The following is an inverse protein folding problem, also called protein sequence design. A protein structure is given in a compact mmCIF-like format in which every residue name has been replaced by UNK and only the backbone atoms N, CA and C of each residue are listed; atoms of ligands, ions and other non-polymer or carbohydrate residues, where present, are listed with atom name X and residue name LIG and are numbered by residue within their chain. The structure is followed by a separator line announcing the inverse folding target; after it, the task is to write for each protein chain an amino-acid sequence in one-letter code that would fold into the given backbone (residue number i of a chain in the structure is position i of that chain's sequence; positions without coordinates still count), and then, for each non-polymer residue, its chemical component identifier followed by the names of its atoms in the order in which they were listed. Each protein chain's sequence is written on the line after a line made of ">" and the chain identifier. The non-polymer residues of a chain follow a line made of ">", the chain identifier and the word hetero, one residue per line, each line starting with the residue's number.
data_IF_474021145789
#
_entry.id   IF_474021145789
#
_cell.length_a   1.000
_cell.length_b   1.000
_cell.length_c   1.000
_cell.angle_alpha   90.00
_cell.angle_beta   90.00
_cell.angle_gamma   90.00
#
_symmetry.space_group_name_H-M   'P 1'
#
loop_
_entity.id
_entity.type
_entity.pdbx_description
1 polymer ?
#
# COMPACT_ATOMS: atom_id res chain seq x y z
N UNK A 1 -49.49 -35.14 -4.54
CA UNK A 1 -50.49 -34.79 -3.31
C UNK A 1 -49.75 -33.57 -2.83
N UNK A 2 -50.49 -31.99 -2.69
CA UNK A 2 -49.81 -31.35 -1.96
C UNK A 2 -49.77 -31.17 -0.77
N UNK A 3 -48.49 -31.26 0.09
CA UNK A 3 -48.11 -31.01 1.28
C UNK A 3 -48.78 -29.53 1.56
N UNK A 4 -50.05 -29.66 2.67
CA UNK A 4 -50.54 -28.80 3.66
C UNK A 4 -49.30 -27.91 4.12
N UNK A 5 -48.38 -26.52 3.64
CA UNK A 5 -47.77 -26.27 4.83
C UNK A 5 -47.90 -26.40 6.12
N UNK A 6 -47.58 -26.47 7.53
CA UNK A 6 -47.89 -26.40 8.39
C UNK A 6 -47.33 -25.01 9.08
N UNK A 7 -48.29 -23.74 8.92
CA UNK A 7 -47.78 -22.68 9.36
C UNK A 7 -47.64 -22.49 11.02
N UNK A 8 -46.10 -22.49 11.23
CA UNK A 8 -45.45 -22.41 12.48
C UNK A 8 -45.61 -21.16 12.92
N UNK A 9 -46.76 -20.91 14.11
CA UNK A 9 -46.84 -19.62 14.95
C UNK A 9 -45.71 -19.18 15.46
N UNK A 10 -45.44 -18.19 14.82
CA UNK A 10 -43.86 -17.29 15.52
C UNK A 10 -43.79 -16.66 17.03
N UNK A 11 -45.10 -17.19 17.64
CA UNK A 11 -45.28 -16.77 19.17
C UNK A 11 -45.07 -17.72 19.77
N UNK A 12 -45.20 -19.37 19.12
CA UNK A 12 -44.96 -20.50 20.45
C UNK A 12 -43.11 -21.05 20.17
N UNK A 13 -42.56 -19.96 19.48
CA UNK A 13 -41.19 -20.08 19.88
C UNK A 13 -40.28 -19.14 20.20
N UNK A 14 -41.24 -18.00 20.94
CA UNK A 14 -40.33 -16.51 21.23
C UNK A 14 -40.17 -17.41 22.94
N UNK A 15 -39.30 -16.28 23.32
CA UNK A 15 -38.27 -16.38 24.38
C UNK A 15 -39.07 -15.61 25.37
N UNK A 16 -39.75 -16.05 26.40
CA UNK A 16 -40.34 -15.29 27.31
C UNK A 16 -39.86 -14.35 28.33
N UNK A 17 -38.44 -14.46 28.19
CA UNK A 17 -37.83 -13.28 28.96
C UNK A 17 -37.18 -12.76 28.16
N UNK A 18 -36.84 -12.31 26.90
CA UNK A 18 -36.71 -11.15 25.95
C UNK A 18 -37.72 -10.64 24.91
N UNK A 19 -38.75 -11.90 24.87
CA UNK A 19 -39.78 -11.73 23.90
C UNK A 19 -39.60 -11.70 22.47
N UNK A 20 -37.66 -12.28 21.89
CA UNK A 20 -37.82 -12.76 21.09
C UNK A 20 -37.95 -13.93 20.28
N UNK A 21 -37.32 -14.25 19.36
CA UNK A 21 -37.10 -15.63 18.93
C UNK A 21 -36.19 -16.37 19.65
N UNK A 22 -36.32 -17.31 20.02
CA UNK A 22 -34.86 -17.72 20.84
C UNK A 22 -33.87 -18.15 20.26
N UNK A 23 -32.67 -17.60 20.96
CA UNK A 23 -31.44 -17.71 20.67
C UNK A 23 -30.44 -18.51 20.88
N UNK A 24 -29.95 -19.84 20.36
CA UNK A 24 -29.10 -20.64 21.20
C UNK A 24 -30.51 -21.37 22.39
N UNK A 25 -31.09 -21.87 21.72
CA UNK A 25 -32.43 -22.75 22.55
C UNK A 25 -31.73 -23.38 23.58
N UNK A 26 -32.26 -23.44 24.94
CA UNK A 26 -32.54 -24.02 26.13
C UNK A 26 -33.31 -24.76 26.38
N UNK A 27 -33.61 -25.63 27.06
CA UNK A 27 -34.72 -26.44 27.40
C UNK A 27 -34.65 -27.13 29.01
N UNK A 28 -35.23 -26.21 29.68
CA UNK A 28 -34.86 -27.06 31.70
C UNK A 28 -35.71 -27.92 31.80
N UNK A 29 -35.22 -28.77 32.94
CA UNK A 29 -36.08 -29.44 33.28
C UNK A 29 -37.62 -29.56 33.26
N UNK A 30 -38.06 -28.48 33.29
CA UNK A 30 -39.41 -28.23 33.33
C UNK A 30 -40.70 -28.31 31.94
N UNK A 31 -39.51 -28.32 31.22
CA UNK A 31 -39.88 -28.58 29.26
C UNK A 31 -40.17 -27.16 29.27
N UNK A 32 -39.84 -26.26 29.60
CA UNK A 32 -39.40 -24.60 28.73
C UNK A 32 -38.76 -24.19 28.42
N UNK A 33 -38.11 -23.62 27.27
CA UNK A 33 -37.30 -23.34 26.54
C UNK A 33 -37.21 -21.30 26.78
N UNK A 34 -35.67 -21.27 26.38
CA UNK A 34 -35.49 -20.06 26.72
C UNK A 34 -33.95 -19.69 25.77
N UNK A 35 -33.64 -18.46 25.26
CA UNK A 35 -32.61 -18.29 25.07
C UNK A 35 -31.32 -18.43 26.30
N UNK A 36 -30.15 -19.61 25.73
CA UNK A 36 -29.27 -19.61 26.88
C UNK A 36 -28.65 -18.73 27.59
N UNK A 37 -28.27 -17.51 27.20
CA UNK A 37 -28.09 -16.15 27.93
C UNK A 37 -29.41 -15.72 28.72
N UNK A 38 -29.94 -15.06 28.18
CA UNK A 38 -31.53 -15.26 29.41
C UNK A 38 -31.79 -15.84 30.45
N UNK A 39 -32.05 -17.40 30.09
CA UNK A 39 -31.81 -18.29 31.31
C UNK A 39 -30.35 -18.17 32.50
N UNK A 40 -29.39 -17.67 32.07
CA UNK A 40 -28.21 -17.54 32.57
C UNK A 40 -28.05 -16.57 33.41
N UNK A 41 -28.70 -15.26 32.50
CA UNK A 41 -28.44 -14.01 33.38
C UNK A 41 -29.54 -13.70 34.20
N UNK A 42 -31.00 -14.59 34.37
CA UNK A 42 -32.15 -14.77 34.71
C UNK A 42 -31.53 -15.37 36.49
N UNK A 43 -30.61 -16.56 36.74
CA UNK A 43 -30.27 -17.11 37.43
C UNK A 43 -29.32 -16.27 37.92
N UNK A 44 -28.39 -15.53 37.37
CA UNK A 44 -26.99 -14.47 37.76
C UNK A 44 -25.57 -15.59 37.57
N UNK A 45 -24.83 -15.18 37.69
CA UNK A 45 -23.66 -15.95 37.25
C UNK A 45 -22.89 -16.41 38.54
N UNK A 46 -23.20 -16.52 39.61
CA UNK A 46 -22.49 -16.81 41.20
C UNK A 46 -23.20 -17.02 42.59
N UNK A 47 -24.11 -17.88 42.89
CA UNK A 47 -24.64 -17.79 44.16
C UNK A 47 -25.35 -19.03 44.52
N UNK A 48 -24.40 -19.40 45.45
CA UNK A 48 -24.71 -21.54 45.85
C UNK A 48 -25.54 -21.39 46.71
N UNK A 49 -26.16 -20.57 46.79
CA UNK A 49 -27.88 -20.05 48.11
C UNK A 49 -28.88 -20.23 47.13
N UNK A 50 -29.08 -19.46 45.92
CA UNK A 50 -30.40 -19.13 45.31
C UNK A 50 -30.87 -20.29 44.70
N UNK A 51 -32.27 -20.39 45.06
CA UNK A 51 -33.39 -21.50 44.12
C UNK A 51 -33.67 -21.22 42.81
N UNK A 52 -33.00 -21.83 41.65
CA UNK A 52 -33.07 -21.80 40.50
C UNK A 52 -34.82 -22.13 39.96
N UNK A 53 -35.78 -20.94 40.30
CA UNK A 53 -36.66 -21.54 39.62
C UNK A 53 -37.26 -21.16 38.18
N UNK A 54 -38.00 -21.93 37.47
CA UNK A 54 -38.26 -21.57 36.08
C UNK A 54 -39.31 -19.85 35.68
N UNK A 55 -38.95 -19.27 34.59
CA UNK A 55 -39.58 -17.84 34.52
C UNK A 55 -41.12 -18.29 34.84
N UNK A 56 -41.54 -19.12 33.49
CA UNK A 56 -42.79 -18.95 32.91
C UNK A 56 -43.65 -19.83 34.33
N UNK A 57 -43.35 -21.39 35.01
CA UNK A 57 -44.08 -21.97 35.36
C UNK A 57 -44.01 -22.03 37.29
N UNK A 58 -42.92 -21.68 37.60
CA UNK A 58 -41.93 -21.04 38.86
C UNK A 58 -41.69 -22.26 39.37
N UNK A 59 -41.71 -23.61 38.91
CA UNK A 59 -40.78 -24.69 39.15
C UNK A 59 -39.34 -24.86 39.75
N UNK A 60 -39.27 -24.86 40.78
CA UNK A 60 -38.03 -24.50 41.69
C UNK A 60 -37.01 -26.26 41.61
N UNK A 61 -35.58 -25.66 41.02
CA UNK A 61 -34.71 -26.67 41.27
C UNK A 61 -33.69 -26.87 42.19
N UNK A 62 -33.24 -28.00 42.86
CA UNK A 62 -32.79 -28.12 44.13
C UNK A 62 -31.38 -27.64 43.66
N UNK A 63 -30.60 -27.86 42.96
CA UNK A 63 -29.29 -27.69 41.89
C UNK A 63 -29.33 -27.36 40.63
N UNK A 64 -28.82 -26.17 40.33
CA UNK A 64 -28.38 -25.67 38.68
C UNK A 64 -28.85 -26.50 37.75
N UNK A 65 -29.40 -26.20 36.99
CA UNK A 65 -29.63 -26.94 35.85
C UNK A 65 -28.88 -27.05 34.80
N UNK A 66 -28.19 -28.19 34.13
CA UNK A 66 -27.29 -27.80 33.64
C UNK A 66 -27.86 -27.40 32.00
N UNK A 67 -27.14 -26.49 31.67
CA UNK A 67 -27.50 -25.95 30.13
C UNK A 67 -27.38 -26.43 28.56
N UNK A 68 -27.96 -27.24 28.01
CA UNK A 68 -27.49 -27.48 26.74
C UNK A 68 -28.31 -27.12 25.86
N UNK A 69 -27.70 -26.77 24.73
CA UNK A 69 -28.44 -26.24 23.49
C UNK A 69 -29.48 -27.61 22.54
N UNK A 70 -30.35 -26.74 22.81
CA UNK A 70 -31.41 -27.97 22.13
C UNK A 70 -31.41 -27.75 20.37
N UNK A 71 -30.47 -28.79 20.02
CA UNK A 71 -30.31 -28.90 18.46
C UNK A 71 -31.26 -28.75 17.67
N UNK A 72 -32.89 -29.75 18.13
CA UNK A 72 -34.21 -29.67 17.61
C UNK A 72 -34.67 -27.87 17.43
N UNK A 73 -34.73 -27.69 18.66
CA UNK A 73 -35.50 -26.30 18.61
C UNK A 73 -34.34 -25.28 17.75
N UNK A 74 -33.31 -25.40 17.60
CA UNK A 74 -32.48 -24.76 16.90
C UNK A 74 -32.10 -24.68 15.35
N UNK A 75 -32.64 -26.26 14.77
CA UNK A 75 -32.59 -26.44 13.72
C UNK A 75 -33.84 -25.81 13.25
N UNK A 76 -35.15 -25.98 14.12
CA UNK A 76 -36.26 -25.38 13.67
C UNK A 76 -36.36 -24.03 13.62
N UNK A 77 -35.51 -22.71 14.20
CA UNK A 77 -35.11 -21.74 14.21
C UNK A 77 -34.32 -20.98 13.11
N UNK A 78 -33.59 -21.79 12.76
CA UNK A 78 -32.69 -21.76 11.70
C UNK A 78 -33.61 -22.01 10.43
N UNK A 79 -34.52 -22.90 10.35
CA UNK A 79 -35.39 -23.44 9.05
C UNK A 79 -36.78 -21.87 8.89
N UNK A 80 -37.06 -21.52 10.08
CA UNK A 80 -38.02 -20.56 10.33
C UNK A 80 -36.98 -18.99 9.89
N UNK A 81 -35.84 -18.72 10.25
CA UNK A 81 -34.89 -17.65 9.87
C UNK A 81 -34.73 -17.86 8.50
N UNK A 82 -34.78 -18.99 7.65
CA UNK A 82 -34.38 -19.06 6.80
C UNK A 82 -35.41 -19.26 5.25
N UNK A 83 -36.68 -19.44 5.66
CA UNK A 83 -37.97 -19.49 5.30
C UNK A 83 -38.18 -17.91 5.06
N UNK A 84 -37.77 -16.91 5.37
CA UNK A 84 -37.69 -15.36 4.75
C UNK A 84 -38.93 -14.73 4.82
N UNK A 85 -40.00 -15.37 6.23
CA UNK A 85 -40.82 -14.55 6.58
C UNK A 85 -40.37 -12.69 7.25
N UNK A 86 -40.29 -12.22 6.13
CA UNK A 86 -40.20 -10.65 6.03
C UNK A 86 -41.44 -10.58 6.13
N UNK A 87 -42.18 -9.46 7.21
CA UNK A 87 -43.63 -9.44 7.54
C UNK A 87 -44.40 -9.15 6.66
N UNK A 88 -45.20 -9.82 6.16
CA UNK A 88 -46.59 -9.71 5.41
C UNK A 88 -47.54 -9.22 6.47
N UNK A 89 -48.24 -7.98 6.74
CA UNK A 89 -48.34 -7.16 7.44
C UNK A 89 -49.64 -8.08 8.11
N UNK A 90 -49.39 -7.80 9.90
CA UNK A 90 -50.92 -7.76 10.87
C UNK A 90 -51.16 -6.30 9.96
N UNK A 91 -52.44 -6.35 10.13
CA UNK A 91 -53.48 -5.34 9.42
C UNK A 91 -52.87 -4.50 9.85
N UNK A 92 -52.68 -3.39 11.41
CA UNK A 92 -52.28 -2.35 11.81
C UNK A 92 -50.71 -2.70 12.30
N UNK A 93 -49.96 -1.97 11.12
CA UNK A 93 -48.52 -1.69 11.86
C UNK A 93 -48.18 -0.55 12.67
N UNK A 94 -47.78 -0.33 13.63
CA UNK A 94 -47.42 0.71 14.71
C UNK A 94 -46.29 2.01 13.88
N UNK A 95 -46.30 2.87 14.10
CA UNK A 95 -45.20 3.66 13.49
C UNK A 95 -44.57 3.41 14.15
N UNK A 96 -43.08 3.45 13.55
CA UNK A 96 -42.05 3.50 14.07
C UNK A 96 -41.31 4.95 13.86
N UNK A 97 -39.85 4.90 14.43
CA UNK A 97 -39.23 6.13 14.30
C UNK A 97 -38.88 6.94 12.82
N UNK A 98 -38.70 6.10 12.04
CA UNK A 98 -38.55 6.42 10.47
C UNK A 98 -40.22 7.02 9.90
N UNK A 99 -41.13 6.22 10.59
CA UNK A 99 -42.42 6.21 9.42
C UNK A 99 -43.22 7.64 10.19
N UNK A 100 -44.15 7.90 9.23
CA UNK A 100 -45.19 8.87 9.04
C UNK A 100 -46.26 8.67 10.23
N UNK A 101 -46.65 8.76 11.14
CA UNK A 101 -48.11 8.46 12.30
C UNK A 101 -48.94 9.08 11.72
N UNK A 102 -49.98 8.29 11.99
CA UNK A 102 -51.02 8.83 11.70
C UNK A 102 -51.52 10.23 13.23
N UNK A 103 -52.56 11.44 12.05
CA UNK A 103 -52.34 12.22 12.75
C UNK A 103 -53.71 11.92 14.02
N UNK A 104 -55.02 11.25 13.52
CA UNK A 104 -56.17 10.74 14.25
C UNK A 104 -56.24 9.85 15.32
N UNK A 105 -54.76 8.64 15.13
CA UNK A 105 -55.07 7.84 15.90
C UNK A 105 -54.95 8.34 17.47
N UNK A 106 -56.09 7.79 18.52
CA UNK A 106 -55.60 8.47 20.23
C UNK A 106 -54.71 7.29 20.77
N UNK A 107 -54.02 7.49 21.57
CA UNK A 107 -52.56 6.85 22.16
C UNK A 107 -51.93 6.21 21.03
N UNK A 108 -51.24 5.06 21.10
CA UNK A 108 -50.16 4.58 20.09
C UNK A 108 -50.68 5.21 18.72
N UNK A 109 -49.71 5.27 17.99
CA UNK A 109 -50.49 5.82 16.50
C UNK A 109 -49.41 5.03 15.51
N UNK A 110 -50.68 4.05 14.79
CA UNK A 110 -50.46 3.51 13.78
C UNK A 110 -49.44 4.60 12.46
N UNK A 111 -49.18 3.55 11.32
CA UNK A 111 -48.74 4.13 10.16
C UNK A 111 -49.72 4.87 9.43
N UNK A 112 -49.16 5.82 9.10
CA UNK A 112 -49.81 6.34 8.19
C UNK A 112 -49.85 5.47 6.80
N UNK A 113 -51.18 5.58 6.07
CA UNK A 113 -51.11 5.33 4.71
C UNK A 113 -51.48 5.83 3.59
N UNK A 114 -51.53 7.48 3.85
CA UNK A 114 -51.90 8.19 2.70
C UNK A 114 -52.02 9.64 4.10
N UNK A 115 -51.73 10.57 3.11
CA UNK A 115 -52.07 11.62 3.95
C UNK A 115 -52.63 12.62 3.06
N UNK A 116 -53.21 13.57 3.79
CA UNK A 116 -54.32 14.15 2.72
C UNK A 116 -53.61 15.29 2.33
N UNK A 117 -53.57 16.22 1.50
CA UNK A 117 -52.95 17.96 0.48
C UNK A 117 -54.32 18.88 1.45
N UNK A 118 -55.74 18.41 1.32
CA UNK A 118 -56.59 19.37 2.19
C UNK A 118 -56.90 19.34 3.19
N UNK A 119 -56.90 18.32 4.25
CA UNK A 119 -56.81 18.06 5.63
C UNK A 119 -55.42 18.43 6.26
N UNK A 120 -54.47 18.62 5.36
CA UNK A 120 -53.01 18.24 6.08
C UNK A 120 -52.67 17.55 7.03
N UNK A 121 -53.07 16.57 7.11
CA UNK A 121 -52.86 15.18 7.92
C UNK A 121 -52.81 13.80 7.23
N UNK A 122 -51.76 13.44 8.09
CA UNK A 122 -51.53 11.67 7.73
C UNK A 122 -52.92 10.95 8.12
N UNK A 123 -52.94 9.63 7.62
CA UNK A 123 -53.93 8.59 8.04
C UNK A 123 -53.58 7.49 7.98
N UNK A 124 -53.87 6.50 8.73
CA UNK A 124 -53.99 5.32 8.85
C UNK A 124 -54.82 4.77 8.06
N UNK A 125 -55.12 3.40 7.55
CA UNK A 125 -56.02 2.93 6.84
C UNK A 125 -57.35 2.98 7.37
N UNK A 126 -57.53 2.54 8.63
CA UNK A 126 -58.80 3.02 9.09
C UNK A 126 -59.32 4.61 8.93
N UNK A 127 -58.77 5.28 9.74
CA UNK A 127 -59.03 7.10 9.87
C UNK A 127 -58.70 7.56 8.08
N UNK A 128 -58.70 6.84 7.10
CA UNK A 128 -58.41 7.13 5.73
C UNK A 128 -59.47 7.20 4.93
N UNK A 129 -60.50 5.81 5.72
CA UNK A 129 -61.52 5.24 5.49
C UNK A 129 -62.91 6.56 4.85
N UNK A 130 -63.30 7.49 5.51
CA UNK A 130 -63.97 8.38 5.57
C UNK A 130 -63.99 8.90 4.09
N UNK A 131 -62.78 9.30 3.84
CA UNK A 131 -62.02 9.97 2.21
C UNK A 131 -62.59 9.05 1.05
N UNK A 132 -62.72 7.83 1.28
CA UNK A 132 -63.37 6.80 0.70
C UNK A 132 -64.57 6.79 0.06
N UNK A 133 -65.26 7.09 1.15
CA UNK A 133 -66.85 6.28 1.49
C UNK A 133 -68.04 7.78 1.18
N UNK A 134 -67.36 9.16 2.36
CA UNK A 134 -68.35 10.07 2.36
C UNK A 134 -67.78 11.03 0.53
N UNK A 135 -69.04 11.30 0.13
CA UNK A 135 -69.07 12.12 -1.08
C UNK A 135 -68.23 13.57 -0.96
N UNK A 136 -68.27 14.29 -0.07
CA UNK A 136 -67.58 15.51 0.04
C UNK A 136 -66.01 15.39 0.22
N UNK A 137 -65.12 13.86 0.88
CA UNK A 137 -64.13 14.03 1.28
C UNK A 137 -63.51 13.07 -0.01
N UNK A 138 -64.20 12.45 -0.78
CA UNK A 138 -63.58 11.33 -1.83
C UNK A 138 -62.70 12.83 -3.52
N UNK A 139 -62.77 14.50 -3.16
CA UNK A 139 -62.72 15.04 -3.68
C UNK A 139 -60.90 15.43 -3.02
N UNK A 140 -60.72 14.94 -2.09
CA UNK A 140 -59.82 15.59 -1.79
C UNK A 140 -58.45 14.43 -2.32
N UNK A 141 -57.58 15.25 -2.37
CA UNK A 141 -55.91 14.49 -2.99
C UNK A 141 -55.46 13.94 -2.15
N UNK A 142 -55.04 12.65 -1.99
CA UNK A 142 -54.38 11.67 -1.31
C UNK A 142 -52.95 12.06 -2.11
N UNK A 143 -52.07 11.74 -1.26
CA UNK A 143 -50.58 11.38 -1.19
C UNK A 143 -49.89 10.29 -0.17
N UNK A 144 -48.49 9.93 -0.70
CA UNK A 144 -47.93 9.37 0.04
C UNK A 144 -47.60 10.02 1.40
N UNK A 145 -47.02 9.09 2.38
CA UNK A 145 -47.01 9.99 3.65
C UNK A 145 -45.69 10.49 3.49
N UNK A 146 -46.03 11.84 4.21
CA UNK A 146 -44.44 12.65 4.82
C UNK A 146 -44.20 13.31 5.92
N UNK A 147 -43.42 13.20 6.27
CA UNK A 147 -43.27 14.02 7.34
C UNK A 147 -43.18 15.90 7.39
N UNK A 148 -43.02 16.04 5.92
CA UNK A 148 -42.36 17.45 6.03
C UNK A 148 -44.11 17.64 4.94
N UNK A 149 -45.32 17.40 5.34
CA UNK A 149 -46.49 17.92 4.83
C UNK A 149 -46.60 18.95 5.08
N UNK A 150 -46.39 19.23 6.30
CA UNK A 150 -47.22 21.13 6.90
C UNK A 150 -45.92 21.93 6.15
N UNK A 151 -45.03 21.62 5.81
CA UNK A 151 -44.08 22.61 5.54
C UNK A 151 -44.36 22.76 3.82
N UNK A 152 -44.97 22.41 2.96
CA UNK A 152 -45.75 22.55 2.05
C UNK A 152 -47.01 23.25 2.17
N UNK A 153 -47.45 23.81 3.45
CA UNK A 153 -48.49 24.70 3.27
C UNK A 153 -47.76 26.53 3.28
N UNK A 154 -48.63 27.00 3.05
CA UNK A 154 -48.25 28.74 3.33
C UNK A 154 -48.99 29.28 4.37
N UNK A 155 -47.78 29.96 4.93
CA UNK A 155 -48.10 30.45 6.62
C UNK A 155 -48.82 31.36 6.53
N UNK A 156 -48.92 32.13 5.67
CA UNK A 156 -50.30 33.24 5.74
C UNK A 156 -51.48 33.29 5.38
N UNK A 157 -51.55 32.03 4.06
CA UNK A 157 -53.01 32.07 3.44
C UNK A 157 -53.61 30.40 3.89
N UNK A 158 -52.67 29.29 4.47
CA UNK A 158 -53.05 27.95 4.81
C UNK A 158 -53.53 27.20 3.31
N UNK A 159 -52.49 27.91 2.29
CA UNK A 159 -53.16 27.32 0.92
C UNK A 159 -51.43 26.11 0.53
N UNK A 160 -51.68 25.00 0.04
CA UNK A 160 -50.64 24.56 -0.41
C UNK A 160 -50.00 25.07 -1.25
N UNK A 161 -48.67 25.33 -0.93
CA UNK A 161 -47.29 25.77 -1.61
C UNK A 161 -47.51 25.15 -3.20
N UNK A 162 -47.88 25.59 -4.38
CA UNK A 162 -48.27 24.89 -5.77
C UNK A 162 -47.39 26.07 -7.02
N UNK A 163 -46.81 26.74 -6.40
CA UNK A 163 -45.95 27.78 -7.01
C UNK A 163 -44.57 27.86 -6.80
N UNK A 164 -43.49 27.85 -7.98
CA UNK A 164 -42.12 28.36 -7.67
C UNK A 164 -42.03 29.68 -7.66
N UNK A 165 -41.24 30.51 -7.07
CA UNK A 165 -40.90 31.84 -7.23
C UNK A 165 -39.47 31.61 -7.63
N UNK A 166 -39.33 32.10 -8.86
CA UNK A 166 -37.57 32.06 -9.11
C UNK A 166 -36.57 33.13 -9.36
N UNK A 167 -38.04 34.60 -8.48
CA UNK A 167 -36.94 35.66 -8.40
C UNK A 167 -36.36 35.35 -6.92
N UNK A 168 -37.45 34.86 -5.60
CA UNK A 168 -36.78 34.71 -4.57
C UNK A 168 -36.69 32.84 -3.88
N UNK A 169 -36.24 32.42 -5.08
CA UNK A 169 -35.72 30.75 -5.41
C UNK A 169 -36.75 30.45 -4.01
N UNK A 170 -38.10 29.78 -3.78
CA UNK A 170 -39.38 29.57 -2.81
C UNK A 170 -40.28 28.79 -3.75
N UNK A 171 -40.68 27.98 -2.77
CA UNK A 171 -41.99 27.45 -3.09
C UNK A 171 -43.21 28.47 -2.19
N UNK A 172 -44.32 28.66 -3.51
CA UNK A 172 -45.20 29.86 -2.56
C UNK A 172 -46.73 29.31 -2.90
N UNK A 173 -47.61 29.57 -2.13
CA UNK A 173 -49.09 29.63 -3.02
C UNK A 173 -50.07 30.51 -3.63
N UNK A 174 -50.73 29.74 -4.92
CA UNK A 174 -51.14 30.72 -5.42
C UNK A 174 -51.45 32.64 -4.94
N UNK A 175 -52.11 32.69 -4.20
CA UNK A 175 -52.38 34.02 -3.50
C UNK A 175 -51.03 35.09 -3.15
N UNK A 176 -50.07 34.46 -2.59
CA UNK A 176 -48.20 35.01 -2.36
C UNK A 176 -48.31 35.15 -3.61
N UNK A 177 -48.43 34.58 -5.06
CA UNK A 177 -48.11 35.08 -6.66
C UNK A 177 -48.82 36.21 -7.24
N UNK A 178 -49.84 36.75 -6.47
CA UNK A 178 -50.77 37.60 -6.99
C UNK A 178 -50.46 39.10 -6.01
N UNK A 179 -50.10 38.58 -4.76
CA UNK A 179 -49.93 39.89 -3.50
C UNK A 179 -48.35 40.08 -3.51
N UNK A 180 -48.04 39.27 -2.57
CA UNK A 180 -46.49 39.63 -2.41
C UNK A 180 -45.45 39.61 -3.27
N UNK A 181 -45.87 38.12 -4.13
CA UNK A 181 -44.58 38.40 -4.95
C UNK A 181 -45.18 39.04 -6.70
N UNK A 182 -45.89 39.58 -6.85
CA UNK A 182 -46.92 40.52 -7.94
C UNK A 182 -45.52 41.00 -8.51
N UNK A 183 -45.55 40.48 -9.86
CA UNK A 183 -44.36 40.88 -10.98
C UNK A 183 -43.19 40.12 -10.84
N UNK A 184 -42.92 39.12 -9.84
CA UNK A 184 -41.68 38.29 -9.46
C UNK A 184 -41.86 36.95 -10.69
N UNK A 185 -41.31 36.82 -10.87
CA UNK A 185 -41.26 35.64 -12.22
C UNK A 185 -41.58 34.13 -11.32
N UNK A 186 -42.99 33.97 -11.50
CA UNK A 186 -43.47 32.62 -11.16
C UNK A 186 -43.83 31.74 -11.77
N UNK A 187 -43.80 30.31 -11.44
CA UNK A 187 -44.22 29.39 -12.04
C UNK A 187 -44.96 28.39 -11.57
N UNK A 188 -45.41 27.21 -11.73
CA UNK A 188 -45.85 26.46 -11.25
C UNK A 188 -44.95 25.17 -10.54
N UNK A 189 -45.18 24.96 -9.62
CA UNK A 189 -43.65 24.28 -9.05
C UNK A 189 -43.68 22.97 -9.92
N UNK A 190 -44.74 22.24 -10.08
CA UNK A 190 -44.45 21.24 -11.32
C UNK A 190 -43.66 21.64 -12.72
N UNK A 191 -43.74 22.53 -13.24
CA UNK A 191 -43.25 23.47 -14.09
C UNK A 191 -41.76 23.34 -13.63
N UNK A 192 -41.35 24.03 -12.54
CA UNK A 192 -40.28 24.29 -12.20
C UNK A 192 -38.67 22.83 -11.53
N UNK A 193 -40.02 22.00 -11.01
CA UNK A 193 -39.32 20.50 -10.75
C UNK A 193 -38.89 19.55 -11.97
N UNK A 194 -39.64 20.16 -12.98
CA UNK A 194 -39.13 19.61 -14.50
C UNK A 194 -37.80 19.88 -14.92
N UNK A 195 -37.74 21.14 -14.74
CA UNK A 195 -36.57 21.80 -15.47
C UNK A 195 -34.91 21.57 -14.33
N UNK A 196 -35.54 21.77 -12.85
CA UNK A 196 -34.66 21.51 -12.58
C UNK A 196 -34.15 19.86 -11.74
N UNK A 197 -35.43 19.01 -12.52
CA UNK A 197 -34.97 17.67 -12.54
C UNK A 197 -33.84 17.11 -13.75
N UNK A 198 -34.10 18.13 -15.47
CA UNK A 198 -32.95 18.11 -16.24
C UNK A 198 -31.97 18.49 -15.63
N UNK A 199 -31.69 19.67 -15.09
CA UNK A 199 -30.12 20.15 -14.83
C UNK A 199 -29.95 19.10 -13.78
N UNK A 200 -30.47 18.36 -12.95
CA UNK A 200 -30.06 17.25 -12.01
C UNK A 200 -29.04 16.36 -12.39
N UNK A 201 -29.90 15.53 -14.15
CA UNK A 201 -29.22 14.87 -15.03
C UNK A 201 -28.78 14.80 -15.41
N UNK A 202 -28.08 16.29 -15.85
CA UNK A 202 -26.97 16.37 -16.79
C UNK A 202 -25.96 16.75 -15.90
N UNK A 203 -25.68 17.49 -14.49
CA UNK A 203 -24.91 17.54 -13.35
C UNK A 203 -24.64 16.02 -13.32
N UNK A 204 -25.31 15.21 -12.89
CA UNK A 204 -25.35 13.83 -12.53
C UNK A 204 -24.47 12.85 -13.52
N UNK A 205 -24.86 13.16 -14.87
CA UNK A 205 -23.74 12.87 -15.82
C UNK A 205 -22.36 13.08 -15.89
N UNK A 206 -22.22 14.84 -15.36
CA UNK A 206 -21.08 15.25 -15.74
C UNK A 206 -20.09 14.88 -14.75
N UNK A 207 -20.78 14.44 -13.44
CA UNK A 207 -19.91 13.63 -12.74
C UNK A 207 -19.60 12.18 -12.29
N UNK A 208 -20.69 11.42 -12.61
CA UNK A 208 -19.89 9.97 -13.71
C UNK A 208 -19.14 10.28 -14.51
N UNK A 209 -18.98 11.25 -15.29
CA UNK A 209 -18.27 11.08 -16.25
C UNK A 209 -16.57 11.44 -15.71
N UNK A 210 -16.65 12.12 -14.85
CA UNK A 210 -15.22 12.62 -13.90
C UNK A 210 -14.99 11.51 -13.35
N UNK A 211 -15.50 10.79 -12.59
CA UNK A 211 -15.22 9.46 -11.67
C UNK A 211 -14.61 8.40 -12.53
N UNK A 212 -15.56 8.33 -14.03
CA UNK A 212 -14.83 7.13 -14.71
C UNK A 212 -13.42 7.49 -14.96
N UNK A 213 -13.71 8.93 -15.38
CA UNK A 213 -12.64 9.59 -16.20
C UNK A 213 -10.80 9.39 -14.80
N UNK A 214 -11.06 9.69 -13.59
CA UNK A 214 -10.28 9.91 -12.21
C UNK A 214 -9.98 8.24 -12.10
N UNK A 215 -11.14 7.59 -12.13
CA UNK A 215 -10.95 5.68 -12.21
C UNK A 215 -9.97 5.32 -13.28
N UNK A 216 -9.82 5.93 -14.11
CA UNK A 216 -8.88 5.48 -15.34
C UNK A 216 -7.46 6.38 -14.61
N UNK A 217 -7.27 7.55 -14.45
CA UNK A 217 -6.09 7.97 -14.16
C UNK A 217 -5.86 7.24 -13.08
N UNK A 218 -6.52 6.99 -11.66
CA UNK A 218 -6.02 5.63 -10.74
C UNK A 218 -5.13 4.63 -11.24
N UNK A 219 -5.96 3.69 -12.29
CA UNK A 219 -5.47 2.87 -12.61
C UNK A 219 -3.95 2.85 -13.77
N UNK A 220 -3.92 3.83 -14.36
CA UNK A 220 -2.06 4.86 -14.89
C UNK A 220 -1.69 4.56 -14.07
N UNK A 221 -2.12 5.25 -13.05
CA UNK A 221 -0.77 5.44 -11.75
C UNK A 221 -0.47 4.24 -10.71
N UNK A 222 -1.04 3.56 -10.61
CA UNK A 222 -1.12 2.06 -10.27
C UNK A 222 0.17 1.39 -11.08
N UNK A 223 -0.50 1.93 -12.77
CA UNK A 223 0.40 1.06 -13.34
C UNK A 223 1.89 1.27 -13.29
N UNK A 224 2.11 2.94 -13.40
CA UNK A 224 3.58 3.17 -13.24
C UNK A 224 3.72 3.07 -12.00
N UNK A 225 3.54 3.37 -11.00
CA UNK A 225 3.99 2.67 -9.91
C UNK A 225 4.61 1.47 -9.76
N UNK A 226 4.34 0.54 -10.18
CA UNK A 226 4.37 -1.04 -10.70
C UNK A 226 5.63 -0.87 -11.79
N UNK A 227 5.72 0.00 -12.65
CA UNK A 227 6.52 0.10 -13.69
C UNK A 227 7.98 0.71 -13.11
N UNK A 228 8.21 1.56 -11.72
CA UNK A 228 8.76 2.04 -11.27
C UNK A 228 9.47 1.41 -10.39
N UNK A 229 8.81 0.16 -9.78
CA UNK A 229 9.43 -0.92 -8.99
C UNK A 229 10.05 -1.84 -9.44
N UNK A 230 9.45 -2.23 -10.78
CA UNK A 230 10.07 -3.03 -11.48
C UNK A 230 11.61 -2.64 -12.37
N UNK A 231 11.45 -1.41 -12.72
CA UNK A 231 12.49 -0.71 -13.32
C UNK A 231 13.82 -0.61 -12.02
N UNK A 232 13.52 -0.06 -11.02
CA UNK A 232 14.62 0.04 -9.86
C UNK A 232 15.06 -1.61 -9.53
N UNK A 233 14.58 -2.18 -9.65
CA UNK A 233 14.75 -3.63 -9.14
C UNK A 233 15.41 -4.14 -10.27
N UNK A 234 15.02 -3.95 -11.20
CA UNK A 234 16.22 -4.78 -12.68
C UNK A 234 17.23 -3.44 -12.04
N UNK A 235 17.51 -2.53 -12.04
CA UNK A 235 18.63 -1.67 -12.02
C UNK A 235 19.91 -2.04 -11.10
N UNK A 236 18.73 -2.46 -9.28
CA UNK A 236 19.59 -2.77 -8.56
C UNK A 236 20.62 -4.44 -8.61
N UNK A 237 19.81 -5.02 -10.08
CA UNK A 237 19.70 -6.49 -9.80
C UNK A 237 21.44 -6.17 -10.96
N UNK A 238 21.12 -5.25 -11.65
CA UNK A 238 21.50 -5.17 -13.37
C UNK A 238 23.44 -4.64 -12.11
N UNK A 239 23.17 -3.77 -11.72
CA UNK A 239 24.30 -3.20 -10.51
C UNK A 239 24.95 -3.98 -9.97
N UNK A 240 24.17 -5.01 -9.31
CA UNK A 240 24.87 -6.08 -8.32
C UNK A 240 25.86 -7.21 -9.40
N UNK A 241 25.06 -6.99 -10.42
CA UNK A 241 25.73 -8.11 -11.45
C UNK A 241 26.94 -7.56 -11.88
N UNK A 242 27.12 -6.32 -11.86
CA UNK A 242 28.37 -5.05 -12.59
C UNK A 242 29.31 -5.42 -11.19
N UNK A 243 29.12 -4.93 -10.28
CA UNK A 243 30.29 -5.13 -8.85
C UNK A 243 30.78 -6.64 -8.73
N UNK A 244 29.50 -7.43 -9.03
CA UNK A 244 30.09 -9.01 -8.80
C UNK A 244 30.91 -9.32 -10.08
N UNK A 245 31.35 -8.89 -11.11
CA UNK A 245 31.76 -8.87 -12.14
C UNK A 245 33.47 -8.40 -11.73
N UNK A 246 33.40 -7.06 -11.08
CA UNK A 246 34.27 -6.34 -10.76
C UNK A 246 35.33 -6.99 -9.22
N UNK A 247 34.53 -7.70 -8.63
CA UNK A 247 34.83 -8.77 -7.48
C UNK A 247 35.74 -9.50 -8.06
N UNK A 248 35.29 -10.57 -9.02
CA UNK A 248 35.94 -11.69 -9.69
C UNK A 248 37.16 -11.25 -10.36
N UNK A 249 36.85 -10.12 -10.97
CA UNK A 249 38.35 -9.26 -11.27
C UNK A 249 39.69 -9.40 -10.36
N UNK A 250 39.22 -8.78 -9.44
CA UNK A 250 39.98 -8.28 -8.40
C UNK A 250 40.71 -9.93 -7.80
N UNK A 251 39.28 -10.26 -7.55
CA UNK A 251 39.97 -11.56 -7.15
C UNK A 251 40.70 -13.04 -7.85
N UNK A 252 40.96 -12.66 -9.61
CA UNK A 252 41.88 -13.47 -10.39
C UNK A 252 43.32 -12.67 -10.01
N UNK A 253 43.16 -10.91 -9.90
CA UNK A 253 44.35 -10.19 -9.89
C UNK A 253 45.41 -10.31 -9.01
N UNK A 254 44.09 -10.52 -7.70
CA UNK A 254 44.87 -11.13 -6.67
C UNK A 254 45.70 -12.24 -6.77
N UNK A 255 45.30 -13.54 -7.30
CA UNK A 255 45.66 -14.62 -7.23
C UNK A 255 46.71 -14.76 -8.40
N UNK A 256 46.95 -13.75 -9.67
CA UNK A 256 48.19 -13.89 -10.24
C UNK A 256 49.07 -13.33 -9.69
N UNK A 257 48.82 -12.24 -8.94
CA UNK A 257 50.48 -11.71 -7.92
C UNK A 257 50.69 -12.90 -6.90
N UNK A 258 49.93 -13.45 -6.35
CA UNK A 258 50.38 -14.47 -5.58
C UNK A 258 51.07 -15.51 -5.87
N UNK A 259 50.61 -16.39 -7.48
CA UNK A 259 51.50 -16.90 -8.10
C UNK A 259 52.74 -16.30 -8.45
N UNK A 260 53.28 -15.17 -9.24
CA UNK A 260 54.24 -14.73 -9.20
C UNK A 260 54.73 -14.22 -8.41
N UNK A 261 54.59 -14.36 -6.71
CA UNK A 261 55.44 -14.20 -5.60
C UNK A 261 55.96 -15.71 -5.18
N UNK A 262 55.04 -16.47 -5.41
CA UNK A 262 55.41 -18.12 -5.08
C UNK A 262 56.16 -18.51 -6.01
N UNK A 263 56.23 -18.28 -7.24
CA UNK A 263 56.82 -18.59 -8.02
C UNK A 263 58.22 -17.84 -8.05
N UNK A 264 58.54 -16.59 -7.48
CA UNK A 264 59.60 -16.21 -7.38
C UNK A 264 60.64 -16.62 -6.15
N UNK A 265 60.01 -17.02 -5.18
CA UNK A 265 60.20 -17.22 -4.18
C UNK A 265 60.87 -18.56 -4.28
N UNK A 266 60.43 -19.72 -4.87
CA UNK A 266 60.80 -21.11 -5.39
C UNK A 266 62.08 -20.90 -6.01
N UNK A 267 61.54 -20.07 -6.71
CA UNK A 267 63.22 -19.91 -7.93
C UNK A 267 64.73 -19.46 -6.83
N UNK A 268 64.25 -18.21 -6.14
CA UNK A 268 65.25 -17.78 -5.37
C UNK A 268 65.70 -18.75 -4.52
N UNK A 269 65.01 -19.05 -3.73
CA UNK A 269 65.04 -20.54 -2.35
C UNK A 269 66.17 -21.38 -3.07
N UNK A 270 65.83 -21.91 -4.36
CA UNK A 270 66.31 -23.07 -5.19
C UNK A 270 67.89 -22.61 -5.42
N UNK A 271 67.86 -21.47 -6.00
CA UNK A 271 69.06 -20.89 -6.40
C UNK A 271 70.20 -20.98 -5.34
N UNK A 272 69.78 -20.01 -3.86
CA UNK A 272 70.33 -20.38 -2.31
C UNK A 272 70.71 -21.48 -2.14
N UNK A 273 69.29 -22.83 -2.37
CA UNK A 273 70.10 -23.89 -1.73
C UNK A 273 71.14 -24.73 -2.96
N UNK A 274 71.57 -24.66 -3.98
CA UNK A 274 72.12 -25.27 -4.83
C UNK A 274 73.82 -24.68 -4.60
N UNK A 275 73.68 -23.40 -3.95
CA UNK A 275 74.96 -22.47 -3.36
C UNK A 275 74.89 -23.11 -2.32
N UNK A 276 74.16 -23.11 -1.29
CA UNK A 276 74.34 -23.92 0.11
C UNK A 276 74.88 -25.43 -0.12
N UNK A 277 74.76 -26.46 -1.01
CA UNK A 277 74.63 -27.66 -1.36
C UNK A 277 76.62 -28.00 -1.68
N UNK A 278 76.97 -26.88 -2.59
CA UNK A 278 77.90 -26.77 -3.72
C UNK A 278 78.79 -26.38 -1.70
N UNK A 279 79.14 -24.93 -1.38
CA UNK A 279 79.73 -24.99 -0.01
C UNK A 279 79.42 -26.19 1.27
N UNK A 280 78.90 -26.75 1.36
CA UNK A 280 78.20 -28.05 1.95
C UNK A 280 79.55 -29.18 1.36
N UNK A 281 79.59 -29.73 0.15
CA UNK A 281 80.52 -30.23 -0.81
C UNK A 281 82.16 -29.78 -0.30
N UNK A 282 82.13 -28.33 -0.67
CA UNK A 282 83.49 -28.12 -0.35
C UNK A 282 83.89 -28.18 0.80
N UNK A 283 83.04 -27.86 2.00
CA UNK A 283 83.34 -28.16 3.34
C UNK A 283 83.78 -29.77 3.78
N UNK A 284 83.02 -30.58 3.15
CA UNK A 284 83.77 -32.12 3.02
C UNK A 284 85.12 -32.21 2.73
N UNK A 285 85.13 -31.59 1.36
CA UNK A 285 86.24 -31.92 0.38
C UNK A 285 87.62 -31.12 1.63
N UNK A 286 87.62 -30.38 2.15
CA UNK A 286 88.23 -29.49 3.04
C UNK A 286 88.68 -30.36 4.12
N UNK A 287 87.14 -30.68 5.08
CA UNK A 287 87.70 -31.61 6.18
C UNK A 287 88.40 -32.99 5.54
N UNK A 288 87.96 -33.53 4.13
CA UNK A 288 88.72 -34.65 4.24
C UNK A 288 90.22 -34.20 4.00
N UNK A 289 90.64 -33.27 3.12
CA UNK A 289 91.92 -33.19 3.07
C UNK A 289 92.71 -32.73 4.78
N UNK A 290 91.93 -32.12 5.09
CA UNK A 290 92.55 -31.99 6.73
C UNK A 290 92.70 -32.95 7.60
N UNK A 291 92.00 -33.78 7.40
CA UNK A 291 92.26 -34.87 8.00
C UNK A 291 93.30 -35.91 7.42
N UNK A 292 93.69 -36.10 5.69
CA UNK A 292 94.78 -36.82 5.08
C UNK A 292 95.92 -35.84 5.79
N UNK A 293 95.84 -34.81 6.09
CA UNK A 293 96.99 -33.22 6.27
C UNK A 293 97.56 -33.74 7.87
N UNK A 294 96.47 -34.36 8.36
CA UNK A 294 96.61 -34.45 10.51
C UNK A 294 97.17 -35.66 10.26
N UNK A 295 96.90 -36.72 9.59
CA UNK A 295 97.88 -38.45 9.39
C UNK A 295 98.98 -38.22 8.96
N UNK A 296 99.48 -37.18 7.77
CA UNK A 296 100.53 -37.36 7.45
C UNK A 296 101.71 -36.62 8.23
N UNK A 297 101.36 -35.69 9.36
CA UNK A 297 101.70 -35.17 10.33
C UNK A 297 102.66 -36.30 11.73
N UNK A 298 101.68 -37.21 11.43
CA UNK A 298 101.98 -38.13 12.79
C UNK A 298 102.83 -39.14 12.07
N UNK A 299 103.19 -39.40 10.84
CA UNK A 299 103.67 -40.22 9.99
C UNK A 299 105.17 -40.25 10.86
N UNK A 300 106.04 -41.47 11.30
CA UNK A 300 107.41 -41.23 11.53
C UNK A 300 108.60 -41.45 10.40
N UNK A 301 107.99 -41.96 9.35
CA UNK A 301 108.64 -42.43 7.76
C UNK A 301 108.81 -41.11 7.12
N UNK A 302 110.16 -40.65 7.04
CA UNK A 302 110.78 -39.63 6.85
C UNK A 302 110.39 -39.55 5.01
N UNK A 303 110.18 -40.65 4.39
CA UNK A 303 110.34 -40.61 3.13
C UNK A 303 109.01 -40.57 2.72
N UNK A 304 107.67 -41.09 3.16
CA UNK A 304 106.25 -41.05 2.82
C UNK A 304 105.90 -39.70 3.14
N UNK A 305 106.28 -38.88 4.12
CA UNK A 305 106.25 -37.47 4.43
C UNK A 305 106.27 -36.75 3.58
N UNK A 306 107.76 -36.91 2.72
CA UNK A 306 108.11 -36.06 2.00
C UNK A 306 107.50 -36.41 0.17
N UNK A 307 106.84 -37.45 0.00
CA UNK A 307 106.33 -37.99 -1.30
C UNK A 307 105.19 -37.44 -1.23
N UNK A 308 104.62 -37.40 0.00
CA UNK A 308 103.13 -37.35 -0.15
C UNK A 308 102.62 -35.95 0.19
N UNK A 309 103.13 -34.98 0.95
CA UNK A 309 103.20 -33.76 1.17
C UNK A 309 102.94 -32.63 0.06
N UNK A 310 103.60 -32.68 -1.18
CA UNK A 310 103.67 -31.91 -2.10
C UNK A 310 102.13 -32.08 -2.77
N UNK A 311 101.67 -33.50 -3.15
CA UNK A 311 99.87 -33.64 -3.98
C UNK A 311 99.45 -32.95 -2.49
N UNK A 312 99.21 -33.27 -1.43
CA UNK A 312 98.28 -32.91 -0.41
C UNK A 312 98.33 -31.54 -0.21
N UNK A 313 99.22 -30.38 -0.25
CA UNK A 313 99.75 -29.18 -0.27
C UNK A 313 98.98 -28.46 -1.39
N UNK A 314 99.30 -29.05 -2.70
CA UNK A 314 98.66 -28.66 -3.67
C UNK A 314 96.90 -28.62 -3.83
N UNK A 315 96.03 -29.74 -3.05
CA UNK A 315 94.98 -29.52 -2.86
C UNK A 315 94.28 -28.20 -2.13
N UNK A 316 95.03 -28.02 -1.17
CA UNK A 316 95.35 -26.96 -0.03
C UNK A 316 94.65 -25.69 -0.70
N UNK A 317 95.98 -25.10 -1.78
CA UNK A 317 96.03 -24.49 -2.95
C UNK A 317 94.60 -23.57 -3.53
N UNK A 318 93.48 -24.34 -3.26
CA UNK A 318 92.95 -24.42 -4.33
C UNK A 318 91.73 -23.06 -4.06
N UNK A 319 92.06 -22.28 -4.70
CA UNK A 319 91.42 -20.96 -4.65
C UNK A 319 89.87 -20.66 -4.57
N UNK A 320 89.01 -21.61 -3.98
CA UNK A 320 87.66 -21.12 -4.21
C UNK A 320 87.33 -20.38 -2.57
N UNK A 321 87.96 -19.40 -2.52
CA UNK A 321 87.51 -18.71 -1.44
C UNK A 321 86.48 -17.51 -2.22
N UNK A 322 85.22 -17.76 -2.33
CA UNK A 322 84.28 -16.40 -2.92
C UNK A 322 83.82 -16.02 -1.74
N UNK A 323 83.91 -14.54 -1.21
CA UNK A 323 83.71 -14.27 -0.03
C UNK A 323 82.16 -13.39 -0.80
N UNK A 324 81.07 -14.34 0.41
CA UNK A 324 80.14 -13.66 -0.37
C UNK A 324 79.76 -12.42 -0.05
N UNK A 325 79.72 -11.21 -0.42
CA UNK A 325 79.25 -10.55 -0.33
C UNK A 325 77.90 -10.26 -0.32
N UNK A 326 76.84 -10.02 0.85
CA UNK A 326 75.93 -10.36 0.89
C UNK A 326 75.30 -8.66 0.72
N UNK A 327 74.39 -8.83 -0.71
CA UNK A 327 73.85 -7.31 -0.77
C UNK A 327 73.02 -6.94 -0.06
N UNK A 328 72.68 -5.20 -0.10
CA UNK A 328 71.33 -5.03 0.83
C UNK A 328 69.93 -6.01 -0.14
N UNK A 329 69.59 -7.00 1.44
CA UNK A 329 68.40 -7.83 1.02
C UNK A 329 67.10 -6.79 0.71
N UNK A 330 66.84 -6.39 -0.63
CA UNK A 330 65.10 -6.18 -0.81
C UNK A 330 64.56 -7.41 -0.80
N UNK A 331 63.70 -7.62 -0.42
CA UNK A 331 62.62 -9.01 -0.75
C UNK A 331 61.54 -8.62 -1.41
N UNK A 332 60.22 -8.84 -0.93
CA UNK A 332 58.88 -8.34 -2.00
C UNK A 332 58.50 -7.35 -1.35
N UNK A 333 59.27 -6.17 -0.53
CA UNK A 333 58.60 -5.29 0.04
C UNK A 333 58.40 -4.02 -1.37
N UNK A 334 58.79 -3.86 -2.58
CA UNK A 334 59.06 -3.31 -3.66
C UNK A 334 57.19 -3.67 -4.40
N UNK A 335 56.83 -5.27 -4.16
CA UNK A 335 55.51 -5.98 -4.53
C UNK A 335 54.56 -5.29 -3.63
N UNK A 336 54.78 -5.56 -2.27
CA UNK A 336 53.27 -4.77 -1.88
C UNK A 336 53.41 -3.26 -1.68
N UNK A 337 54.73 -2.12 -1.98
CA UNK A 337 54.23 -0.95 -2.53
C UNK A 337 53.36 -1.07 -3.38
N UNK A 338 53.74 -1.48 -4.17
CA UNK A 338 53.08 -1.45 -5.42
C UNK A 338 51.84 -1.87 -6.18
N UNK A 339 51.35 -2.80 -5.20
CA UNK A 339 50.42 -3.48 -4.95
C UNK A 339 49.11 -1.97 -4.24
N UNK A 340 49.46 -1.20 -3.06
CA UNK A 340 49.68 -0.36 -2.27
C UNK A 340 49.42 0.89 -3.48
N UNK A 341 49.78 1.20 -4.21
CA UNK A 341 49.80 2.06 -5.00
C UNK A 341 49.07 1.60 -5.82
N UNK A 342 48.68 0.12 -6.66
CA UNK A 342 47.59 0.09 -7.20
C UNK A 342 46.24 0.46 -6.51
N UNK A 343 45.92 -0.17 -5.10
CA UNK A 343 44.42 0.34 -4.80
C UNK A 343 44.41 1.60 -4.55
N UNK A 344 45.10 2.57 -3.85
CA UNK A 344 45.25 3.72 -4.08
C UNK A 344 44.26 4.69 -5.41
N UNK A 345 44.84 4.30 -6.48
CA UNK A 345 44.01 4.32 -7.76
C UNK A 345 43.48 4.02 -7.90
N UNK A 346 42.71 2.52 -7.62
CA UNK A 346 41.40 2.23 -7.78
C UNK A 346 40.17 3.18 -6.71
N UNK A 347 40.77 3.13 -5.57
CA UNK A 347 40.09 3.96 -4.70
C UNK A 347 39.31 5.51 -5.27
N UNK A 348 40.64 5.95 -5.65
CA UNK A 348 40.58 7.42 -6.18
C UNK A 348 39.66 7.57 -7.57
N UNK A 349 39.44 6.32 -8.14
CA UNK A 349 38.47 6.19 -9.20
C UNK A 349 36.92 6.32 -9.18
N UNK A 350 37.33 5.25 -7.80
CA UNK A 350 35.84 4.67 -7.09
C UNK A 350 35.18 6.06 -6.40
N UNK A 351 35.86 6.90 -5.91
CA UNK A 351 35.80 8.05 -5.70
C UNK A 351 34.77 8.71 -5.95
N UNK A 352 35.79 9.23 -7.06
CA UNK A 352 35.31 10.16 -8.23
C UNK A 352 34.18 9.78 -8.92
N UNK A 353 34.24 8.43 -9.25
CA UNK A 353 32.86 8.04 -10.39
C UNK A 353 31.19 7.67 -9.33
N UNK A 354 31.99 8.13 -8.19
CA UNK A 354 30.62 7.93 -7.10
C UNK A 354 29.32 8.68 -7.23
N UNK A 355 30.03 9.83 -7.10
CA UNK A 355 29.49 11.44 -7.13
C UNK A 355 28.38 11.16 -8.40
N UNK A 356 28.93 10.74 -9.43
CA UNK A 356 28.16 10.50 -11.00
C UNK A 356 26.78 9.99 -10.72
N UNK A 357 27.35 9.06 -10.31
CA UNK A 357 26.55 7.57 -9.70
C UNK A 357 25.58 8.07 -8.77
N UNK A 358 25.39 8.72 -7.83
CA UNK A 358 24.73 9.45 -7.05
C UNK A 358 23.12 10.12 -7.48
N UNK A 359 24.07 11.35 -8.34
CA UNK A 359 23.56 12.12 -9.24
C UNK A 359 22.80 11.16 -9.88
N UNK A 360 22.93 10.40 -10.55
CA UNK A 360 21.67 9.78 -11.72
C UNK A 360 20.61 8.86 -10.79
N UNK A 361 21.02 8.49 -9.29
CA UNK A 361 19.90 7.83 -8.83
C UNK A 361 19.05 8.86 -8.59
N UNK A 362 19.64 10.47 -8.07
CA UNK A 362 18.50 11.30 -7.63
C UNK A 362 17.70 12.25 -8.98
N UNK A 363 18.14 11.52 -10.25
CA UNK A 363 17.44 12.47 -11.64
C UNK A 363 16.50 11.52 -12.09
N UNK A 364 15.90 10.86 -11.49
CA UNK A 364 14.58 10.03 -11.94
C UNK A 364 13.65 10.84 -12.24
N UNK A 365 12.70 10.95 -13.71
CA UNK A 365 11.92 11.31 -13.56
C UNK A 365 10.96 10.44 -13.83
N UNK A 366 9.80 10.71 -12.50
CA UNK A 366 8.20 10.10 -12.84
C UNK A 366 7.18 10.94 -13.74
N UNK A 367 6.10 10.29 -14.14
CA UNK A 367 5.01 11.14 -14.60
C UNK A 367 3.98 11.90 -13.66
N UNK A 368 4.68 12.66 -12.72
CA UNK A 368 4.22 13.37 -11.70
C UNK A 368 4.27 14.67 -12.32
N UNK A 369 2.93 15.40 -11.97
CA UNK A 369 3.27 17.14 -13.04
C UNK A 369 4.65 17.40 -11.90
N UNK A 370 6.07 17.49 -12.38
CA UNK A 370 6.76 17.83 -12.50
C UNK A 370 7.29 19.10 -11.56
N UNK A 371 7.66 19.37 -9.91
CA UNK A 371 7.44 20.94 -9.55
C UNK A 371 8.06 21.96 -10.56
N UNK A 372 7.71 23.46 -10.72
CA UNK A 372 8.33 23.94 -11.60
C UNK A 372 9.50 24.34 -11.59
N UNK A 373 10.19 24.24 -12.75
CA UNK A 373 11.80 24.41 -12.24
C UNK A 373 11.80 25.39 -11.96
N UNK A 374 12.40 25.20 -10.49
CA UNK A 374 13.39 26.53 -9.44
C UNK A 374 14.67 26.71 -9.61
N UNK A 375 15.39 26.07 -10.72
CA UNK A 375 16.67 26.02 -10.69
C UNK A 375 17.25 26.39 -12.27
N UNK A 376 18.24 26.93 -12.71
CA UNK A 376 18.69 27.48 -14.17
C UNK A 376 18.52 26.42 -15.08
N UNK A 377 19.42 25.21 -13.91
CA UNK A 377 19.99 23.77 -14.56
C UNK A 377 18.47 23.19 -15.22
N UNK A 378 17.46 23.45 -14.38
CA UNK A 378 15.99 22.33 -14.69
C UNK A 378 15.48 23.08 -15.71
N UNK A 379 15.59 24.37 -15.72
CA UNK A 379 15.04 25.41 -17.17
C UNK A 379 15.61 24.41 -18.62
N UNK A 380 17.14 24.85 -18.32
CA UNK A 380 17.82 24.04 -19.75
C UNK A 380 17.37 22.86 -20.16
N UNK A 381 16.83 22.06 -19.56
CA UNK A 381 16.12 20.55 -19.92
C UNK A 381 15.12 20.99 -21.03
N UNK A 382 14.27 22.20 -20.98
CA UNK A 382 13.00 22.50 -21.71
C UNK A 382 13.74 23.52 -23.02
N UNK A 383 14.99 23.85 -22.89
CA UNK A 383 15.55 24.51 -23.94
C UNK A 383 15.47 24.31 -25.25
N UNK A 384 14.23 25.23 -26.48
CA UNK A 384 14.69 25.03 -27.35
C UNK A 384 14.93 26.47 -28.44
N UNK A 385 15.69 25.92 -29.38
CA UNK A 385 16.08 27.36 -30.40
C UNK A 385 14.41 27.52 -30.73
N UNK A 386 13.53 28.85 -30.21
CA UNK A 386 12.82 29.70 -30.72
C UNK A 386 13.20 30.06 -32.04
N UNK A 387 12.24 30.12 -33.15
CA UNK A 387 12.26 30.81 -34.46
C UNK A 387 11.03 31.12 -34.60
N UNK A 388 11.14 32.54 -34.98
CA UNK A 388 9.84 33.27 -35.36
C UNK A 388 9.42 33.36 -36.86
N UNK A 389 8.00 33.32 -36.90
CA UNK A 389 7.50 32.88 -38.28
C UNK A 389 7.55 34.46 -38.95
N UNK A 390 8.01 34.25 -40.17
CA UNK A 390 8.31 35.96 -41.21
C UNK A 390 6.95 35.96 -41.85
N UNK A 391 5.90 34.91 -41.82
CA UNK A 391 5.16 34.92 -42.53
C UNK A 391 3.65 36.14 -41.58
N UNK A 392 3.89 35.83 -40.04
CA UNK A 392 3.04 36.74 -39.19
C UNK A 392 4.07 37.99 -38.68
N UNK A 393 5.19 38.04 -38.68
CA UNK A 393 6.39 39.14 -38.13
C UNK A 393 5.25 40.09 -39.02
N UNK A 394 4.94 41.72 -37.63
CA UNK A 394 4.66 43.17 -37.99
C UNK A 394 5.96 43.90 -39.08
N UNK A 395 5.53 44.30 -39.97
CA UNK A 395 5.84 45.13 -40.83
C UNK A 395 6.97 46.36 -40.43
N UNK A 396 6.99 46.74 -39.37
CA UNK A 396 7.53 47.47 -38.41
C UNK A 396 8.60 46.59 -37.89
N UNK A 397 8.90 45.31 -37.93
CA UNK A 397 10.03 44.28 -37.33
C UNK A 397 10.55 43.76 -38.37
N UNK A 398 11.74 43.58 -38.23
CA UNK A 398 13.25 42.64 -38.74
C UNK A 398 13.35 41.68 -38.29
N UNK A 399 13.21 40.36 -39.09
CA UNK A 399 13.76 39.37 -38.28
C UNK A 399 15.42 38.87 -39.48
N UNK A 400 16.17 38.84 -37.94
CA UNK A 400 17.76 38.39 -38.59
C UNK A 400 18.28 36.90 -38.15
N UNK A 401 19.04 36.71 -38.15
CA UNK A 401 20.00 35.46 -37.55
C UNK A 401 18.93 34.38 -37.88
N UNK A 402 18.58 33.87 -38.95
CA UNK A 402 17.43 33.22 -39.14
C UNK A 402 16.20 33.10 -38.55
N UNK A 403 15.58 34.13 -38.32
CA UNK A 403 14.40 34.57 -37.99
C UNK A 403 14.69 34.14 -36.51
N UNK A 404 15.90 34.45 -35.65
CA UNK A 404 15.68 34.61 -33.89
C UNK A 404 16.05 35.45 -33.25
N UNK A 405 16.08 36.42 -34.53
CA UNK A 405 16.44 37.69 -33.45
C UNK A 405 15.56 38.95 -34.32
N UNK A 406 15.17 39.94 -33.46
CA UNK A 406 13.95 41.08 -33.97
C UNK A 406 14.87 42.15 -33.38
N UNK A 407 14.78 43.31 -34.63
CA UNK A 407 14.85 44.39 -34.57
C UNK A 407 13.92 45.51 -34.84
N UNK A 408 13.55 46.50 -34.32
CA UNK A 408 12.24 47.45 -34.14
C UNK A 408 13.22 48.44 -35.57
N UNK A 409 12.11 48.35 -36.95
CA UNK A 409 12.65 50.14 -37.94
C UNK A 409 12.04 50.82 -37.64
N UNK A 410 12.53 52.02 -37.28
CA UNK A 410 12.09 53.28 -37.29
C UNK A 410 12.43 53.87 -38.45
N UNK A 411 11.46 54.60 -39.16
CA UNK A 411 10.72 55.14 -40.27
C UNK A 411 12.16 56.40 -40.64
N UNK A 412 13.00 55.65 -41.43
CA UNK A 412 14.18 56.28 -41.82
C UNK A 412 14.48 55.52 -42.99
N UNK A 413 14.83 54.38 -43.49
CA UNK A 413 15.50 54.03 -44.75
C UNK A 413 14.22 53.42 -45.48
N UNK A 414 13.91 53.83 -46.49
CA UNK A 414 13.37 52.94 -47.52
C UNK A 414 13.96 53.51 -48.71
#
# INVERSE_FOLDING_TARGET
>A
MAQKGVELDRESFSCSICLDLLKDPVTIPCGHSYCMECIQSFWGEEDEEKIHSCPQCRQTFTARPVLVKNTVLAALMEELNRSGLQAAPADHSYAGAEDVACDVCTGRKLKAFKSCLVCVASFCEQHLQPHYDAAPLKKHKLVDPSKTLQDNMCSRHDEVMKMFCRTDQQCICFLCSVDQHKGHDTVSAAAERTERQRELEESRQIIQQRIQDAEKDVKLLEQEAKNIHVSADQTVEDCEKTFSQLIRLLQERSRDVEQQVRSQQQTEVSRVRELQEKLEQEIAELKRTDGQLEQLSHTEDHTEFLLSFPSLSALSESTHSSSFHTAPLRYFEDVTAAVSEARDKLQDILSETWTNISLRVTEVDVLLPQPEPTTRAAFFRYSCELTLDPNTANTWLLLSEGNRKVTSMSHQEQ
#
